data_IF_832756664471
#
_entry.id   IF_832756664471
#
_cell.length_a   1.000
_cell.length_b   1.000
_cell.length_c   1.000
_cell.angle_alpha   90.00
_cell.angle_beta   90.00
_cell.angle_gamma   90.00
#
_symmetry.space_group_name_H-M   'P 1'
#
loop_
_entity.id
_entity.type
_entity.pdbx_description
1 polymer ?
#
# COMPACT_ATOMS: atom_id res chain seq x y z
N UNK A 1 3.32 8.95 -0.02
CA UNK A 1 3.07 9.06 1.27
C UNK A 1 3.64 7.86 1.97
N UNK A 2 3.96 7.85 3.22
CA UNK A 2 3.76 6.33 4.05
C UNK A 2 2.96 6.27 5.08
N UNK A 3 2.22 5.08 5.37
CA UNK A 3 0.91 4.86 6.06
C UNK A 3 1.44 3.63 7.05
N UNK A 4 1.02 4.02 8.50
CA UNK A 4 0.97 2.84 9.52
C UNK A 4 0.17 1.80 9.17
N UNK A 5 0.07 0.65 8.95
CA UNK A 5 -0.72 -0.51 8.88
C UNK A 5 -1.94 -0.11 10.16
N UNK A 6 -1.45 0.16 11.22
CA UNK A 6 -2.46 0.84 12.76
C UNK A 6 -3.46 2.26 12.17
N UNK A 7 -2.55 3.25 11.39
CA UNK A 7 -3.64 3.89 10.72
C UNK A 7 -4.41 3.83 9.63
N UNK A 8 -4.07 2.73 9.11
CA UNK A 8 -4.79 2.69 8.21
C UNK A 8 -5.96 1.53 8.42
N UNK A 9 -6.42 1.32 9.19
CA UNK A 9 -7.16 0.61 9.78
C UNK A 9 -8.11 1.67 10.61
N UNK A 10 -7.42 2.48 11.64
CA UNK A 10 -8.33 3.96 12.16
C UNK A 10 -8.84 4.40 11.53
N UNK A 11 -7.87 4.87 10.30
CA UNK A 11 -8.77 5.52 9.27
C UNK A 11 -9.75 4.65 8.42
N UNK A 12 -10.27 3.55 8.84
CA UNK A 12 -10.77 2.46 7.78
C UNK A 12 -10.73 2.59 6.25
N UNK A 13 -9.13 2.80 6.08
CA UNK A 13 -9.00 2.67 4.84
C UNK A 13 -9.16 1.24 3.95
N UNK A 14 -9.99 1.15 2.59
CA UNK A 14 -10.55 -0.15 2.19
C UNK A 14 -9.38 -0.31 1.18
N UNK A 15 -8.54 -0.77 1.58
CA UNK A 15 -6.82 -0.75 0.43
C UNK A 15 -7.02 -2.20 0.19
N UNK A 16 -7.36 -3.49 0.73
CA UNK A 16 -7.57 -4.54 0.66
C UNK A 16 -8.84 -5.30 1.24
N UNK A 17 -8.84 -6.82 1.32
CA UNK A 17 -9.61 -7.88 2.28
C UNK A 17 -9.10 -7.61 3.74
N UNK A 18 -9.88 -7.76 4.16
CA UNK A 18 -9.36 -7.53 5.68
C UNK A 18 -8.27 -9.06 5.88
N UNK A 19 -8.89 -10.13 5.30
CA UNK A 19 -7.63 -11.41 6.07
C UNK A 19 -6.31 -11.20 5.37
N UNK A 20 -6.10 -10.31 3.88
CA UNK A 20 -5.06 -10.07 3.45
C UNK A 20 -4.72 -8.92 3.99
N UNK A 21 -5.29 -7.91 4.71
CA UNK A 21 -4.64 -6.82 5.11
C UNK A 21 -3.75 -7.37 6.74
N UNK A 22 -4.41 -8.37 7.34
CA UNK A 22 -4.38 -8.78 8.84
C UNK A 22 -3.18 -9.45 8.42
N UNK A 23 -2.74 -10.49 7.37
CA UNK A 23 -1.82 -11.08 7.08
C UNK A 23 -0.56 -10.41 6.84
N UNK A 24 -0.94 -9.15 6.05
CA UNK A 24 0.40 -8.39 5.78
C UNK A 24 0.75 -7.93 7.10
N UNK A 25 0.16 -7.11 8.06
CA UNK A 25 0.38 -6.97 9.20
C UNK A 25 1.29 -8.00 9.73
N UNK A 26 0.68 -9.17 10.26
CA UNK A 26 1.59 -9.50 10.91
C UNK A 26 2.85 -9.79 10.92
N UNK A 27 2.74 -10.44 9.22
CA UNK A 27 4.18 -11.18 8.52
C UNK A 27 4.94 -9.60 8.04
N UNK A 28 4.69 -8.21 8.91
CA UNK A 28 5.46 -7.09 8.18
C UNK A 28 5.45 -6.96 6.79
N UNK A 29 4.86 -7.78 5.52
CA UNK A 29 4.74 -6.98 4.60
C UNK A 29 4.42 -5.98 4.05
N UNK A 30 5.88 -5.22 3.39
CA UNK A 30 5.38 -3.80 3.03
C UNK A 30 4.22 -3.68 1.55
N UNK A 31 3.37 -3.25 1.45
CA UNK A 31 2.46 -3.10 0.82
C UNK A 31 2.27 -1.91 0.04
N UNK A 32 2.20 -1.56 -1.46
CA UNK A 32 2.34 0.08 -2.33
C UNK A 32 0.82 -0.05 -2.66
N UNK A 33 0.08 0.82 -2.34
CA UNK A 33 -0.99 0.79 -3.31
C UNK A 33 -0.90 1.98 -3.96
N UNK A 34 -1.47 2.10 -5.46
CA UNK A 34 -0.98 3.08 -6.45
C UNK A 34 -2.36 3.34 -7.56
N UNK A 35 -2.45 3.40 -7.93
CA UNK A 35 -3.33 3.55 -9.23
C UNK A 35 -2.92 3.24 -10.69
N UNK A 36 -3.04 2.29 -11.19
CA UNK A 36 -2.48 1.10 -12.20
C UNK A 36 -3.21 2.06 -13.67
N UNK A 37 -3.76 3.31 -13.61
CA UNK A 37 -4.92 3.99 -14.95
C UNK A 37 -3.30 5.19 -15.11
N UNK A 38 -2.72 5.20 -14.07
CA UNK A 38 -2.03 6.31 -14.31
C UNK A 38 -0.46 5.94 -15.41
N UNK A 39 -0.37 6.11 -16.31
CA UNK A 39 0.25 5.86 -17.72
C UNK A 39 1.54 6.10 -17.07
N UNK A 40 2.78 4.74 -16.91
CA UNK A 40 4.21 4.98 -16.36
C UNK A 40 3.88 4.82 -14.72
N UNK A 41 2.80 4.54 -13.99
CA UNK A 41 2.91 4.72 -12.44
C UNK A 41 3.89 2.70 -12.17
N UNK A 42 3.47 1.94 -13.05
CA UNK A 42 4.19 0.40 -12.43
C UNK A 42 5.60 0.65 -13.10
N UNK A 43 5.87 1.11 -14.05
CA UNK A 43 7.52 1.13 -14.69
C UNK A 43 7.87 2.53 -13.32
N UNK A 44 7.51 3.30 -12.72
CA UNK A 44 7.86 4.29 -11.65
C UNK A 44 8.50 3.41 -10.59
N UNK A 45 7.39 2.63 -9.88
CA UNK A 45 7.29 1.61 -8.71
C UNK A 45 8.33 1.21 -8.49
N UNK A 46 8.79 0.19 -9.98
CA UNK A 46 10.04 -0.96 -10.28
C UNK A 46 11.03 -0.07 -9.99
N UNK A 47 11.11 1.24 -10.39
CA UNK A 47 12.60 2.35 -10.66
C UNK A 47 12.59 2.70 -9.08
N UNK A 48 12.12 2.60 -8.26
CA UNK A 48 12.00 3.06 -6.80
C UNK A 48 11.55 4.36 -6.49
N UNK A 49 11.05 5.14 -7.67
CA UNK A 49 10.14 6.43 -7.56
C UNK A 49 9.11 6.25 -6.36
N UNK A 50 8.75 7.43 -5.51
CA UNK A 50 7.81 7.20 -4.87
C UNK A 50 6.46 7.43 -5.75
N UNK A 51 5.50 6.62 -6.03
CA UNK A 51 4.35 6.57 -6.63
C UNK A 51 3.75 5.56 -5.53
N UNK A 52 1.92 6.47 -5.44
CA UNK A 52 1.37 5.92 -4.43
C UNK A 52 1.88 6.16 -3.12
N UNK A 53 0.78 5.34 -2.68
CA UNK A 53 1.19 5.02 -1.04
C UNK A 53 1.71 3.83 -0.62
N UNK A 54 2.87 3.77 0.18
CA UNK A 54 3.51 3.06 1.38
C UNK A 54 3.24 2.38 2.30
N UNK A 55 2.08 1.36 2.77
CA UNK A 55 1.47 0.65 3.72
C UNK A 55 2.55 -0.11 4.51
N UNK A 56 2.97 0.36 5.42
CA UNK A 56 4.47 -0.50 6.66
C UNK A 56 4.02 -0.45 8.01
#
# INVERSE_FOLDING_TARGET
DEISYDEAYEKKLKIMDLTAFTLCKENNIPTIVFDINKKGSLADIIDGKKVGTLVK
#
